data_IF_807282045264
#
_entry.id   IF_807282045264
#
_cell.length_a   1.000
_cell.length_b   1.000
_cell.length_c   1.000
_cell.angle_alpha   90.00
_cell.angle_beta   90.00
_cell.angle_gamma   90.00
#
_symmetry.space_group_name_H-M   'P 1'
#
loop_
_entity.id
_entity.type
_entity.pdbx_description
1 polymer ?
#
# COMPACT_ATOMS: atom_id res chain seq x y z
N UNK A 1 17.37 -24.48 19.16
CA UNK A 1 17.29 -24.25 17.87
C UNK A 1 17.35 -22.29 17.18
N UNK A 2 17.86 -22.08 17.53
CA UNK A 2 18.53 -20.63 16.92
C UNK A 2 17.66 -19.98 15.49
N UNK A 3 16.69 -19.10 15.30
CA UNK A 3 16.59 -18.53 14.24
C UNK A 3 17.45 -17.22 13.94
N UNK A 4 18.19 -16.93 12.80
CA UNK A 4 18.88 -15.28 12.83
C UNK A 4 17.88 -14.44 11.55
N UNK A 5 17.38 -13.30 11.70
CA UNK A 5 17.12 -12.79 10.43
C UNK A 5 17.37 -11.74 10.55
N UNK A 6 18.57 -11.19 9.92
CA UNK A 6 19.75 -10.04 9.71
C UNK A 6 18.62 -9.43 9.00
N UNK A 7 18.45 -8.00 8.77
CA UNK A 7 18.17 -7.05 8.34
C UNK A 7 18.48 -7.03 6.49
N UNK A 8 19.90 -7.02 6.51
CA UNK A 8 20.52 -7.17 5.18
C UNK A 8 19.89 -8.58 3.99
N UNK A 9 20.01 -9.48 5.15
CA UNK A 9 19.10 -10.25 4.58
C UNK A 9 17.83 -10.52 3.77
N UNK A 10 16.93 -9.67 5.06
CA UNK A 10 15.57 -9.69 3.98
C UNK A 10 15.49 -8.79 3.23
N UNK A 11 16.31 -7.37 3.24
CA UNK A 11 16.65 -6.50 2.06
C UNK A 11 16.75 -7.28 0.64
N UNK A 12 18.15 -7.92 0.82
CA UNK A 12 18.49 -8.66 -0.53
C UNK A 12 17.46 -9.47 -0.46
N UNK A 13 17.00 -10.37 -0.39
CA UNK A 13 16.06 -11.25 -0.54
C UNK A 13 14.65 -10.98 -1.19
N UNK A 14 14.13 -10.15 -0.05
CA UNK A 14 13.46 -9.22 -1.06
C UNK A 14 13.65 -8.75 -2.59
N UNK A 15 14.53 -8.09 -2.49
CA UNK A 15 15.25 -7.66 -4.24
C UNK A 15 15.44 -9.07 -5.33
N UNK A 16 16.02 -9.72 -4.65
CA UNK A 16 15.54 -11.11 -5.37
C UNK A 16 14.53 -11.88 -5.68
N UNK A 17 13.59 -11.55 -4.87
CA UNK A 17 12.56 -12.17 -4.86
C UNK A 17 11.11 -11.87 -5.51
N UNK A 18 11.70 -10.38 -5.85
CA UNK A 18 11.40 -9.76 -6.37
C UNK A 18 11.05 -9.99 -8.29
N UNK A 19 12.22 -10.77 -8.55
CA UNK A 19 13.03 -10.85 -9.91
C UNK A 19 13.53 -9.72 -10.13
N UNK A 20 13.75 -8.46 -10.04
CA UNK A 20 14.95 -7.95 -9.99
C UNK A 20 15.97 -8.07 -10.26
N UNK A 21 16.73 -8.89 -9.09
CA UNK A 21 17.79 -10.03 -9.82
C UNK A 21 18.43 -10.06 -10.87
N UNK A 22 17.53 -11.22 -11.01
CA UNK A 22 17.34 -11.80 -12.16
C UNK A 22 17.39 -11.01 -13.55
N UNK A 23 16.83 -10.18 -13.82
CA UNK A 23 16.59 -9.51 -14.61
C UNK A 23 17.64 -8.22 -15.01
N UNK A 24 18.44 -7.89 -13.85
CA UNK A 24 19.55 -7.26 -14.03
C UNK A 24 20.61 -7.64 -14.81
N UNK A 25 20.94 -9.22 -14.13
CA UNK A 25 22.06 -9.78 -14.67
C UNK A 25 21.52 -10.49 -16.09
N UNK A 26 20.65 -10.87 -16.49
CA UNK A 26 20.29 -10.95 -17.48
C UNK A 26 20.48 -9.63 -18.98
N UNK A 27 20.22 -8.38 -18.31
CA UNK A 27 20.17 -7.55 -19.52
C UNK A 27 21.73 -6.61 -18.94
N UNK A 28 22.60 -7.37 -17.92
CA UNK A 28 23.84 -6.77 -17.82
C UNK A 28 23.92 -5.02 -17.51
N UNK A 29 22.74 -4.28 -17.19
CA UNK A 29 22.49 -3.23 -17.06
C UNK A 29 20.97 -2.96 -15.75
N UNK A 30 21.44 -1.34 -15.47
CA UNK A 30 20.13 -0.80 -15.15
C UNK A 30 18.87 -0.92 -15.69
N UNK A 31 17.74 -0.92 -15.11
CA UNK A 31 16.51 -0.08 -16.04
C UNK A 31 16.99 1.58 -16.19
N UNK A 32 16.61 2.07 -16.98
CA UNK A 32 16.58 3.92 -17.11
C UNK A 32 15.53 4.49 -16.19
N UNK A 33 15.99 5.46 -15.39
CA UNK A 33 14.84 5.93 -14.75
C UNK A 33 13.70 6.48 -15.08
N UNK A 34 12.61 5.85 -14.81
CA UNK A 34 11.12 6.25 -15.20
C UNK A 34 10.11 7.22 -14.65
N UNK A 35 10.91 7.72 -13.52
CA UNK A 35 9.57 8.08 -12.49
C UNK A 35 8.59 7.14 -11.94
N UNK A 36 7.19 7.80 -12.36
CA UNK A 36 6.19 6.82 -12.19
C UNK A 36 6.05 6.25 -13.31
N UNK A 37 6.29 6.28 -14.12
CA UNK A 37 5.93 5.15 -15.38
C UNK A 37 6.34 3.82 -14.98
N UNK A 38 5.35 3.08 -15.33
CA UNK A 38 5.52 1.47 -15.82
C UNK A 38 6.63 0.87 -16.31
N UNK A 39 7.44 0.16 -15.86
CA UNK A 39 8.58 -0.65 -16.70
C UNK A 39 7.90 -1.46 -17.49
N UNK A 40 8.01 -1.25 -19.32
CA UNK A 40 7.59 -2.45 -20.13
C UNK A 40 6.22 -2.39 -20.01
N UNK A 41 5.33 -1.06 -19.79
CA UNK A 41 3.90 -1.14 -20.04
C UNK A 41 3.43 0.17 -20.17
N UNK A 42 1.94 0.30 -20.39
CA UNK A 42 1.56 2.03 -20.26
C UNK A 42 0.65 2.42 -18.72
N UNK A 43 1.61 2.41 -18.18
CA UNK A 43 0.97 3.38 -16.88
C UNK A 43 1.64 4.57 -16.17
N UNK A 44 0.92 5.45 -15.68
CA UNK A 44 2.16 6.79 -15.18
C UNK A 44 1.07 7.16 -13.99
N UNK A 45 1.58 8.63 -13.46
CA UNK A 45 -0.08 9.52 -12.81
C UNK A 45 0.03 10.93 -13.54
N UNK A 46 -1.51 11.15 -13.58
CA UNK A 46 -1.97 12.48 -14.09
C UNK A 46 -2.40 13.27 -13.28
N UNK A 47 -2.83 14.65 -14.22
CA UNK A 47 -3.74 15.76 -12.87
C UNK A 47 -4.93 15.55 -13.70
N UNK A 48 -5.60 15.76 -13.14
CA UNK A 48 -7.19 16.45 -13.73
C UNK A 48 -7.22 17.77 -13.51
N UNK A 49 -8.07 18.53 -14.14
CA UNK A 49 -8.18 19.67 -14.58
C UNK A 49 -8.66 20.45 -12.83
N UNK A 50 -9.45 19.53 -11.79
CA UNK A 50 -9.48 20.09 -10.54
C UNK A 50 -8.41 19.82 -9.60
N UNK A 51 -7.02 19.33 -10.46
CA UNK A 51 -5.77 19.24 -9.63
C UNK A 51 -5.64 18.14 -8.85
N UNK A 52 -6.40 16.70 -8.93
CA UNK A 52 -6.42 15.78 -8.40
C UNK A 52 -5.70 14.95 -9.24
N UNK A 53 -4.29 14.42 -8.65
CA UNK A 53 -3.24 13.26 -9.04
C UNK A 53 -3.85 12.13 -8.99
N UNK A 54 -3.38 11.22 -9.89
CA UNK A 54 -4.23 10.07 -10.28
C UNK A 54 -3.48 9.02 -11.15
N UNK A 55 -3.37 7.63 -11.20
CA UNK A 55 -2.40 6.76 -11.36
C UNK A 55 -3.43 6.13 -12.12
N UNK A 56 -2.63 5.72 -13.27
CA UNK A 56 -3.81 4.38 -14.62
C UNK A 56 -3.01 3.48 -14.77
N UNK A 57 -3.52 1.81 -15.48
CA UNK A 57 -2.92 0.94 -16.03
C UNK A 57 -3.13 0.30 -17.17
N UNK A 58 -2.40 0.19 -18.17
CA UNK A 58 -3.29 -0.51 -19.25
C UNK A 58 -2.49 -1.40 -19.83
N UNK A 59 -2.58 -2.98 -19.06
CA UNK A 59 -1.59 -4.07 -19.24
C UNK A 59 -2.20 -5.00 -20.47
N UNK A 60 -3.47 -4.39 -20.73
CA UNK A 60 -4.36 -5.85 -21.56
C UNK A 60 -4.77 -4.75 -22.71
N UNK A 61 -5.01 -5.49 -23.66
CA UNK A 61 -5.93 -5.19 -24.96
C UNK A 61 -7.33 -4.47 -24.56
N UNK A 62 -8.13 -5.23 -23.73
CA UNK A 62 -9.20 -4.78 -22.75
C UNK A 62 -9.17 -3.28 -21.94
N UNK A 63 -7.97 -3.81 -21.56
CA UNK A 63 -7.48 -2.08 -20.35
C UNK A 63 -7.34 -0.96 -21.53
N UNK A 64 -6.08 -1.00 -22.26
CA UNK A 64 -6.18 -0.26 -23.32
C UNK A 64 -6.86 0.47 -24.03
N UNK A 65 -8.19 -0.52 -24.81
CA UNK A 65 -8.98 0.38 -25.38
C UNK A 65 -10.05 0.79 -24.33
N UNK A 66 -10.50 0.54 -23.25
CA UNK A 66 -11.13 0.76 -22.41
C UNK A 66 -10.79 2.13 -22.14
N UNK A 67 -9.17 2.38 -21.80
CA UNK A 67 -8.47 3.90 -21.51
C UNK A 67 -8.96 4.82 -22.37
N UNK A 68 -8.59 3.97 -23.43
CA UNK A 68 -9.01 5.42 -24.93
C UNK A 68 -10.41 5.80 -25.10
N UNK A 69 -11.16 5.06 -24.98
CA UNK A 69 -12.35 5.29 -24.34
C UNK A 69 -13.21 6.07 -23.89
N UNK A 70 -12.53 5.85 -22.58
CA UNK A 70 -13.04 6.92 -21.10
C UNK A 70 -12.20 8.15 -21.23
N UNK A 71 -11.06 8.38 -21.98
CA UNK A 71 -10.83 9.56 -22.12
C UNK A 71 -10.82 10.26 -23.45
N UNK A 72 -11.65 9.54 -24.55
CA UNK A 72 -12.24 10.45 -25.51
C UNK A 72 -11.01 10.32 -26.81
N UNK A 73 -10.28 9.20 -26.57
CA UNK A 73 -8.80 9.37 -27.42
C UNK A 73 -8.81 8.59 -28.80
N UNK A 74 -9.87 8.19 -29.32
CA UNK A 74 -9.95 7.34 -30.58
C UNK A 74 -9.33 7.89 -31.66
N UNK A 75 -9.64 9.04 -31.81
CA UNK A 75 -9.03 9.99 -33.23
C UNK A 75 -7.51 10.39 -33.09
N UNK A 76 -7.16 10.40 -31.30
CA UNK A 76 -5.96 11.16 -31.60
C UNK A 76 -5.18 9.83 -31.43
N UNK A 77 -5.61 8.86 -30.55
CA UNK A 77 -4.79 7.40 -30.76
C UNK A 77 -4.47 7.30 -32.56
N UNK A 78 -5.37 7.17 -33.28
CA UNK A 78 -5.13 6.69 -34.56
C UNK A 78 -4.46 7.56 -35.65
N UNK A 79 -4.43 9.15 -35.06
CA UNK A 79 -3.60 9.96 -35.64
C UNK A 79 -2.18 9.35 -35.47
N UNK A 80 -1.76 9.42 -34.10
CA UNK A 80 -0.38 9.29 -33.39
C UNK A 80 0.13 7.49 -34.20
N UNK A 81 -0.77 6.39 -34.31
CA UNK A 81 -0.63 5.45 -34.85
C UNK A 81 -0.11 5.42 -36.15
N UNK A 82 -0.97 6.30 -37.02
CA UNK A 82 -0.70 6.71 -38.11
C UNK A 82 0.72 7.41 -38.50
N UNK A 83 1.15 8.29 -37.64
CA UNK A 83 2.42 9.38 -37.40
C UNK A 83 4.07 8.25 -37.11
N UNK A 84 3.59 7.21 -36.21
CA UNK A 84 4.50 6.65 -35.84
C UNK A 84 4.83 5.16 -36.36
N UNK A 85 3.66 4.94 -37.40
CA UNK A 85 3.77 3.40 -37.72
C UNK A 85 3.56 2.01 -36.99
N UNK A 86 3.27 2.40 -36.24
CA UNK A 86 2.92 1.58 -34.89
C UNK A 86 0.96 1.03 -34.60
N UNK A 87 0.77 0.00 -34.19
CA UNK A 87 -0.59 -0.04 -33.73
C UNK A 87 -0.29 -0.30 -31.92
N UNK A 88 -0.99 0.66 -31.11
CA UNK A 88 -0.74 0.58 -29.78
C UNK A 88 -1.91 -0.74 -28.88
N UNK A 89 -2.73 -1.45 -29.46
CA UNK A 89 -3.05 -2.43 -29.64
C UNK A 89 -2.65 -3.88 -29.79
N UNK A 90 -1.73 -4.01 -30.51
CA UNK A 90 -0.47 -5.18 -30.85
C UNK A 90 0.20 -5.61 -29.43
N UNK A 91 0.47 -4.63 -28.04
CA UNK A 91 0.77 -5.40 -27.01
C UNK A 91 1.53 -4.03 -26.21
N UNK A 92 2.23 -4.21 -25.10
CA UNK A 92 2.87 -3.50 -24.16
C UNK A 92 3.85 -2.49 -25.07
N UNK A 93 5.18 -3.26 -25.96
CA UNK A 93 5.76 -2.61 -26.70
C UNK A 93 5.56 -1.35 -27.59
N UNK A 94 5.21 -1.42 -28.19
CA UNK A 94 4.52 0.16 -28.79
C UNK A 94 4.11 1.45 -28.01
N UNK A 95 3.71 0.47 -26.79
CA UNK A 95 3.25 1.66 -25.87
C UNK A 95 4.38 2.05 -24.97
N UNK A 96 4.82 1.19 -24.57
CA UNK A 96 6.25 1.51 -24.08
C UNK A 96 7.09 2.59 -24.41
N UNK A 97 7.55 2.06 -25.92
CA UNK A 97 8.16 2.82 -26.69
C UNK A 97 8.20 3.86 -27.05
N UNK A 98 6.72 4.38 -27.69
CA UNK A 98 6.41 5.73 -27.54
C UNK A 98 5.50 6.26 -26.80
N UNK A 99 5.77 6.14 -25.25
CA UNK A 99 5.07 6.34 -23.91
C UNK A 99 4.85 7.92 -23.63
N UNK A 100 6.21 8.43 -24.09
CA UNK A 100 6.21 10.07 -23.63
C UNK A 100 5.08 10.84 -24.52
N UNK A 101 4.67 10.66 -25.95
CA UNK A 101 3.84 11.08 -26.73
C UNK A 101 2.15 10.39 -26.31
N UNK A 102 2.11 9.26 -25.94
CA UNK A 102 0.91 9.10 -25.60
C UNK A 102 0.66 9.28 -23.58
N UNK A 103 1.68 10.29 -22.79
CA UNK A 103 1.35 10.67 -21.96
C UNK A 103 1.42 12.06 -22.13
N UNK A 104 1.76 12.72 -22.91
CA UNK A 104 1.37 14.58 -23.51
C UNK A 104 -0.15 14.13 -23.77
N UNK A 105 -0.81 13.32 -24.64
CA UNK A 105 -2.09 12.98 -25.45
C UNK A 105 -3.29 12.95 -24.26
N UNK A 106 -2.44 11.59 -23.16
CA UNK A 106 -3.55 11.54 -22.16
C UNK A 106 -3.51 12.60 -21.24
N UNK A 107 -2.50 13.22 -20.89
CA UNK A 107 -2.57 14.34 -19.88
C UNK A 107 -3.23 15.66 -20.64
N UNK A 108 -2.96 15.84 -21.82
CA UNK A 108 -4.42 16.96 -22.66
C UNK A 108 -5.52 16.89 -22.60
N UNK A 109 -5.66 15.61 -22.52
CA UNK A 109 -7.46 14.97 -22.46
C UNK A 109 -7.82 15.23 -20.82
N UNK A 110 -6.65 14.83 -19.85
CA UNK A 110 -6.86 14.97 -18.73
C UNK A 110 -7.63 16.17 -17.97
N UNK A 111 -6.56 17.26 -18.34
CA UNK A 111 -7.00 18.80 -18.36
C UNK A 111 -8.25 19.38 -18.81
N UNK A 112 -9.08 18.63 -19.13
CA UNK A 112 -10.70 18.59 -19.88
C UNK A 112 -10.97 18.37 -18.69
N UNK A 113 -11.33 17.29 -18.27
CA UNK A 113 -12.09 16.54 -16.80
C UNK A 113 -11.82 16.81 -15.67
N UNK A 114 -12.72 16.97 -14.59
CA UNK A 114 -12.10 17.03 -13.26
C UNK A 114 -12.36 15.85 -12.96
N UNK A 115 -11.73 15.17 -11.88
CA UNK A 115 -11.52 13.79 -11.42
C UNK A 115 -12.64 12.64 -11.46
N UNK A 116 -14.01 13.40 -10.88
CA UNK A 116 -14.89 12.53 -10.81
C UNK A 116 -15.73 12.12 -12.07
N UNK A 117 -15.50 12.97 -12.74
CA UNK A 117 -16.07 12.64 -14.13
C UNK A 117 -15.19 11.70 -15.11
N UNK A 118 -13.80 11.85 -15.20
CA UNK A 118 -13.01 11.33 -15.50
C UNK A 118 -13.17 9.34 -14.97
N UNK A 119 -13.17 9.06 -13.51
CA UNK A 119 -13.29 8.09 -12.63
C UNK A 119 -14.49 7.70 -13.33
N UNK A 120 -15.53 8.34 -13.58
CA UNK A 120 -16.91 7.51 -13.26
C UNK A 120 -16.63 6.92 -15.36
N UNK A 121 -16.22 7.62 -15.94
CA UNK A 121 -15.66 6.95 -17.22
C UNK A 121 -15.12 5.94 -17.34
N UNK A 122 -13.72 5.90 -16.96
CA UNK A 122 -12.73 4.43 -16.07
C UNK A 122 -13.23 3.80 -15.66
N UNK A 123 -13.89 3.82 -14.99
CA UNK A 123 -15.02 2.32 -14.01
C UNK A 123 -15.97 1.43 -15.10
N UNK A 124 -16.25 2.47 -15.95
CA UNK A 124 -17.48 1.90 -16.69
C UNK A 124 -16.93 1.28 -18.06
N UNK A 125 -15.73 1.22 -18.01
CA UNK A 125 -14.97 0.72 -19.12
C UNK A 125 -14.29 -0.19 -18.16
N UNK A 126 -14.27 -0.24 -16.95
CA UNK A 126 -13.18 -1.60 -15.88
C UNK A 126 -12.12 -1.31 -16.06
N UNK A 127 -11.32 0.34 -16.46
CA UNK A 127 -9.96 0.53 -16.32
C UNK A 127 -9.58 0.36 -14.78
N UNK A 128 -8.26 0.01 -15.19
CA UNK A 128 -7.54 0.11 -13.94
C UNK A 128 -6.57 1.69 -13.38
N UNK A 129 -7.38 2.06 -12.16
CA UNK A 129 -6.86 3.08 -12.02
C UNK A 129 -6.82 3.61 -10.70
N UNK A 130 -6.88 4.52 -9.78
CA UNK A 130 -6.91 5.22 -8.12
C UNK A 130 -6.32 6.86 -7.91
N UNK A 131 -6.91 7.15 -7.47
CA UNK A 131 -6.58 8.36 -7.12
C UNK A 131 -5.46 8.35 -5.83
N UNK A 132 -4.53 9.55 -6.14
CA UNK A 132 -3.66 9.82 -4.95
C UNK A 132 -4.37 9.91 -3.76
N UNK A 133 -4.24 9.90 -2.51
CA UNK A 133 -4.39 10.09 -1.25
C UNK A 133 -3.35 10.40 -0.27
N UNK A 134 -3.53 11.60 0.08
CA UNK A 134 -2.36 12.01 1.39
C UNK A 134 -2.72 10.78 2.57
N UNK A 135 -1.76 10.31 3.39
CA UNK A 135 -2.16 9.48 4.59
C UNK A 135 -3.46 10.24 5.67
N UNK A 136 -3.48 11.45 5.62
CA UNK A 136 -4.60 11.96 6.20
C UNK A 136 -5.72 11.59 5.65
N UNK A 137 -6.07 11.49 4.62
CA UNK A 137 -7.16 11.22 3.07
C UNK A 137 -6.83 9.52 3.06
N UNK A 138 -6.19 9.12 3.39
CA UNK A 138 -6.09 7.65 3.71
C UNK A 138 -7.35 7.14 4.91
N UNK A 139 -6.85 7.49 6.17
CA UNK A 139 -6.78 7.40 7.47
C UNK A 139 -8.39 7.82 7.44
N UNK A 140 -8.84 8.65 6.75
CA UNK A 140 -10.41 9.29 6.96
C UNK A 140 -10.62 8.22 5.62
N UNK A 141 -10.67 7.37 4.74
CA UNK A 141 -11.64 7.43 3.49
C UNK A 141 -12.36 5.94 4.23
N UNK A 142 -13.80 6.26 4.31
CA UNK A 142 -14.42 4.87 4.37
C UNK A 142 -14.24 3.67 3.98
N UNK A 143 -13.93 3.50 2.89
CA UNK A 143 -13.71 1.87 1.63
C UNK A 143 -12.15 1.95 1.72
N UNK A 144 -11.34 2.90 2.92
CA UNK A 144 -10.23 2.07 3.01
C UNK A 144 -9.63 1.68 4.64
N UNK A 145 -10.88 2.41 5.10
CA UNK A 145 -11.15 1.64 6.72
C UNK A 145 -11.72 1.59 7.49
N UNK A 146 -13.28 2.51 7.49
CA UNK A 146 -14.74 1.88 8.19
C UNK A 146 -14.91 1.10 7.65
N UNK A 147 -15.02 0.85 6.50
CA UNK A 147 -15.79 -0.50 5.63
C UNK A 147 -15.16 -1.84 5.09
N UNK A 148 -13.45 -1.58 5.74
CA UNK A 148 -12.63 -2.57 5.41
C UNK A 148 -12.14 -3.27 6.55
N UNK A 149 -12.97 -5.10 6.25
CA UNK A 149 -12.79 -5.91 7.27
C UNK A 149 -11.22 -5.88 7.80
N UNK A 150 -10.38 -5.14 7.33
CA UNK A 150 -8.98 -5.54 8.23
C UNK A 150 -8.47 -4.77 9.20
N UNK A 151 -9.84 -3.59 9.46
CA UNK A 151 -9.62 -3.08 10.73
C UNK A 151 -10.63 -3.28 11.56
N UNK A 152 -10.74 -3.00 12.69
CA UNK A 152 -11.83 -2.98 13.32
C UNK A 152 -11.98 -1.82 14.76
N UNK A 153 -12.89 -1.74 15.04
CA UNK A 153 -13.09 -0.88 16.48
C UNK A 153 -11.93 -0.86 17.09
N UNK A 154 -11.51 0.48 17.41
CA UNK A 154 -10.47 0.76 18.31
C UNK A 154 -10.57 0.29 19.52
N UNK A 155 -9.22 -0.49 20.08
CA UNK A 155 -9.42 -1.24 20.98
C UNK A 155 -8.86 -0.24 22.20
N UNK A 156 -9.35 -0.60 23.46
CA UNK A 156 -9.03 0.57 24.55
C UNK A 156 -7.55 0.29 25.05
N UNK A 157 -6.90 1.41 23.81
CA UNK A 157 -5.11 1.36 23.90
C UNK A 157 -4.91 2.46 25.15
N UNK A 158 -3.91 2.17 26.03
CA UNK A 158 -3.31 2.57 26.62
C UNK A 158 -3.36 4.27 26.67
N UNK A 159 -2.83 4.29 25.45
CA UNK A 159 -2.80 5.99 24.92
C UNK A 159 -4.21 6.85 25.30
N UNK A 160 -5.19 6.30 25.52
CA UNK A 160 -6.59 6.60 24.92
C UNK A 160 -7.06 7.63 23.76
N UNK A 161 -6.10 6.89 22.95
CA UNK A 161 -6.48 7.51 21.43
C UNK A 161 -7.40 6.72 20.69
N UNK A 162 -8.56 7.01 19.79
CA UNK A 162 -9.47 5.88 19.18
C UNK A 162 -8.40 5.69 17.97
N UNK A 163 -7.92 4.61 17.24
CA UNK A 163 -7.66 4.39 16.30
C UNK A 163 -8.01 3.44 15.47
N UNK A 164 -8.23 2.76 14.25
CA UNK A 164 -8.59 1.97 13.68
C UNK A 164 -7.40 0.63 13.75
N UNK A 165 -7.27 -0.50 14.45
CA UNK A 165 -6.48 -1.00 14.40
C UNK A 165 -6.57 -2.49 13.52
N UNK A 166 -5.05 -2.54 12.94
CA UNK A 166 -5.17 -3.37 11.62
C UNK A 166 -5.36 -4.76 12.51
N UNK A 167 -5.88 -5.73 11.59
CA UNK A 167 -6.15 -7.18 12.08
C UNK A 167 -4.35 -7.81 10.93
N UNK A 168 -4.41 -9.46 11.50
CA UNK A 168 -3.17 -9.85 10.75
C UNK A 168 -3.84 -9.91 8.83
N UNK A 169 -2.82 -9.79 8.29
CA UNK A 169 -2.68 -9.41 6.89
C UNK A 169 -2.79 -11.26 6.77
N UNK A 170 -2.70 -11.86 7.01
CA UNK A 170 -2.61 -13.29 6.83
C UNK A 170 -4.49 -13.45 7.50
N UNK A 171 -4.87 -14.14 6.43
CA UNK A 171 -6.51 -14.41 6.29
C UNK A 171 -6.12 -16.10 6.22
N UNK A 172 -7.31 -16.76 7.49
CA UNK A 172 -7.11 -18.88 7.52
C UNK A 172 -8.52 -18.48 7.01
N UNK A 173 -8.72 -19.56 6.26
CA UNK A 173 -10.17 -19.83 5.96
C UNK A 173 -10.81 -20.71 6.59
N UNK A 174 -12.43 -20.07 7.27
CA UNK A 174 -12.89 -20.89 7.92
C UNK A 174 -12.35 -20.53 9.57
N UNK A 175 -11.81 -19.26 9.67
CA UNK A 175 -11.59 -18.59 11.10
C UNK A 175 -11.50 -17.00 11.07
N UNK A 176 -12.48 -16.59 11.74
CA UNK A 176 -12.73 -15.51 12.05
C UNK A 176 -11.51 -15.15 12.61
N UNK A 177 -11.35 -13.89 12.08
CA UNK A 177 -9.77 -13.07 12.87
C UNK A 177 -10.71 -12.34 14.09
N UNK A 178 -9.95 -12.51 15.19
CA UNK A 178 -11.32 -11.80 16.47
C UNK A 178 -10.61 -10.42 16.60
N UNK A 179 -10.96 -9.57 16.83
CA UNK A 179 -10.88 -8.35 17.18
C UNK A 179 -9.49 -7.98 18.06
N UNK A 180 -9.08 -7.04 17.75
CA UNK A 180 -7.64 -6.43 17.97
C UNK A 180 -7.74 -6.32 19.60
N UNK A 181 -6.89 -6.88 20.14
CA UNK A 181 -6.79 -6.70 21.62
C UNK A 181 -5.81 -5.52 21.72
N UNK A 182 -6.05 -4.34 23.20
CA UNK A 182 -5.61 -3.42 23.46
C UNK A 182 -3.89 -3.36 23.53
N UNK A 183 -3.17 -2.61 23.34
CA UNK A 183 -1.59 -2.74 23.60
C UNK A 183 -1.72 -3.04 25.23
N UNK A 184 -1.08 -3.65 25.76
CA UNK A 184 -0.54 -3.12 26.88
C UNK A 184 0.21 -2.39 27.88
N UNK A 185 -0.24 -2.25 28.76
CA UNK A 185 0.00 -1.24 29.65
C UNK A 185 2.03 -1.65 30.03
N UNK A 186 3.20 -0.52 30.05
CA UNK A 186 4.25 -1.36 30.55
C UNK A 186 4.18 -2.03 32.13
N UNK A 187 4.42 -3.17 32.16
CA UNK A 187 4.77 -4.16 33.12
C UNK A 187 3.37 -4.58 33.77
N UNK A 188 2.32 -4.68 32.96
CA UNK A 188 1.24 -5.07 32.94
C UNK A 188 0.99 -7.03 33.30
N UNK A 189 1.59 -7.03 32.57
CA UNK A 189 1.97 -8.84 32.94
C UNK A 189 3.24 -9.16 33.78
N UNK A 190 4.10 -8.35 34.52
CA UNK A 190 4.89 -8.96 34.84
C UNK A 190 5.01 -9.53 35.84
N UNK A 191 3.86 -9.05 36.72
CA UNK A 191 3.75 -10.22 38.32
C UNK A 191 2.98 -11.47 37.73
N UNK A 192 1.96 -11.89 36.74
CA UNK A 192 1.64 -12.67 36.44
C UNK A 192 2.29 -13.63 35.34
N UNK A 193 3.19 -13.23 35.09
CA UNK A 193 4.57 -14.38 34.45
C UNK A 193 4.99 -14.94 35.26
N UNK A 194 5.75 -13.88 36.31
CA UNK A 194 5.93 -14.42 37.43
C UNK A 194 6.39 -15.32 38.72
N UNK A 195 5.15 -14.69 38.92
CA UNK A 195 3.71 -15.88 39.70
C UNK A 195 3.70 -17.32 38.97
N UNK A 196 3.35 -17.64 37.53
CA UNK A 196 2.53 -18.30 37.05
C UNK A 196 3.71 -19.04 36.07
N UNK A 197 4.15 -18.42 35.14
CA UNK A 197 5.10 -19.00 34.70
C UNK A 197 6.56 -19.55 35.05
N UNK A 198 7.41 -18.45 35.88
CA UNK A 198 8.42 -18.68 36.82
C UNK A 198 8.14 -19.18 38.11
N UNK A 199 7.07 -19.10 38.84
CA UNK A 199 6.29 -20.22 39.96
C UNK A 199 7.38 -18.99 41.16
N UNK A 200 7.52 -18.00 41.14
CA UNK A 200 8.29 -17.19 42.40
C UNK A 200 6.86 -16.99 43.02
N UNK A 201 7.06 -16.64 44.40
CA UNK A 201 6.09 -16.29 45.63
C UNK A 201 6.21 -14.78 45.47
N UNK A 202 5.07 -14.69 46.49
CA UNK A 202 5.26 -12.62 46.24
C UNK A 202 6.15 -12.19 46.99
N UNK A 203 6.63 -12.99 47.70
CA UNK A 203 7.76 -11.52 48.47
C UNK A 203 9.25 -12.06 47.71
N UNK A 204 9.27 -13.28 46.59
CA UNK A 204 10.52 -12.89 45.94
C UNK A 204 10.35 -11.76 44.80
N UNK A 205 8.94 -11.70 43.92
CA UNK A 205 8.55 -10.62 43.31
C UNK A 205 8.60 -9.54 43.71
N UNK A 206 8.46 -9.08 44.80
CA UNK A 206 8.26 -8.02 45.85
C UNK A 206 10.34 -7.49 45.51
N UNK A 207 11.00 -8.10 46.55
CA UNK A 207 12.46 -7.78 46.16
C UNK A 207 12.80 -7.72 44.82
N UNK A 208 12.24 -7.99 43.83
CA UNK A 208 12.67 -7.30 42.55
C UNK A 208 12.85 -6.15 42.31
N UNK A 209 11.09 -5.95 42.56
CA UNK A 209 10.64 -5.05 42.24
C UNK A 209 11.01 -3.60 43.45
N UNK A 210 11.45 -4.08 44.71
CA UNK A 210 12.01 -2.56 45.78
C UNK A 210 13.55 -3.14 44.75
N UNK A 211 13.70 -3.93 44.40
CA UNK A 211 15.66 -4.12 43.63
C UNK A 211 15.53 -2.95 42.76
N UNK A 212 14.25 -2.57 41.91
CA UNK A 212 14.38 -1.87 40.45
C UNK A 212 14.53 -3.06 39.40
N UNK A 213 14.82 -4.42 39.71
CA UNK A 213 14.96 -5.21 38.51
C UNK A 213 13.85 -5.57 37.85
N UNK A 214 12.66 -5.73 38.24
CA UNK A 214 11.14 -5.24 37.40
C UNK A 214 10.12 -4.78 37.84
N UNK A 215 9.40 -4.13 37.13
CA UNK A 215 8.47 -2.87 36.94
C UNK A 215 7.41 -3.53 36.76
N UNK A 216 6.20 -3.41 38.01
CA UNK A 216 4.56 -3.73 37.86
C UNK A 216 3.61 -2.54 36.49
N UNK A 217 2.87 -2.92 36.34
CA UNK A 217 1.82 -2.13 35.63
C UNK A 217 1.89 -0.94 35.92
N UNK A 218 2.04 0.39 35.00
CA UNK A 218 1.55 1.53 34.82
C UNK A 218 0.46 1.97 34.59
N UNK A 219 -0.44 1.24 34.85
CA UNK A 219 -1.95 1.16 34.29
C UNK A 219 -2.92 2.78 35.10
N UNK A 220 -2.07 2.41 37.03
CA UNK A 220 -2.84 3.53 37.50
C UNK A 220 -1.45 4.31 37.89
N UNK A 221 -0.58 4.58 37.19
CA UNK A 221 0.30 5.37 37.72
C UNK A 221 0.24 6.99 36.43
N UNK A 222 -0.26 8.12 37.19
CA UNK A 222 -0.48 9.02 36.67
C UNK A 222 0.73 9.92 36.09
N UNK A 223 1.58 9.41 35.01
CA UNK A 223 2.81 10.21 34.25
C UNK A 223 2.36 11.31 34.09
N UNK A 224 2.77 12.89 34.53
CA UNK A 224 2.39 13.93 34.19
C UNK A 224 3.04 13.77 32.50
N UNK A 225 2.63 14.56 31.54
CA UNK A 225 3.14 14.32 30.27
C UNK A 225 4.55 15.15 29.89
#
# INVERSE_FOLDING_TARGET
>A
NEVRVPLGDVAIGTLANSGAMAEMLYRGADRERLGNAIWGAFGRDFRSRDGVRFMVAALTAKQWRGLVTAFGLEAGIAALETELGVRFADGDTPRFQHRAALFALFQQAADGFDYAALAARMAAEGCTFERYRTAYEAANDPALVAGNPLFDPAPANPSGFDYPATRSFANLPGRDAGDPAPAPYLGQHSEEVLAEKLGLSSGAIAKLVDAGTVALSDEHTTRSP
#
